data_IF_581947521059
#
_entry.id   IF_581947521059
#
_cell.length_a   1.000
_cell.length_b   1.000
_cell.length_c   1.000
_cell.angle_alpha   90.00
_cell.angle_beta   90.00
_cell.angle_gamma   90.00
#
_symmetry.space_group_name_H-M   'P 1'
#
loop_
_entity.id
_entity.type
_entity.pdbx_description
1 polymer ?
#
# COMPACT_ATOMS: atom_id res chain seq x y z
N UNK A 1 -11.75 -5.88 10.86
CA UNK A 1 -10.32 -5.89 10.06
C UNK A 1 -9.34 -4.87 9.98
N UNK A 2 -7.92 -5.66 10.55
CA UNK A 2 -7.05 -4.69 10.37
C UNK A 2 -6.43 -4.57 9.44
N UNK A 3 -6.50 -3.05 8.49
CA UNK A 3 -5.22 -3.63 7.39
C UNK A 3 -4.09 -4.26 6.97
N UNK A 4 -2.98 -3.64 8.11
CA UNK A 4 -2.00 -3.85 8.17
C UNK A 4 -1.60 -5.10 8.68
N UNK A 5 -2.59 -6.37 9.17
CA UNK A 5 -2.51 -7.47 9.25
C UNK A 5 -3.12 -7.71 7.99
N UNK A 6 -4.12 -7.40 7.33
CA UNK A 6 -4.45 -8.05 6.24
C UNK A 6 -3.78 -7.79 4.81
N UNK A 7 -2.74 -6.33 4.85
CA UNK A 7 -1.70 -6.66 4.06
C UNK A 7 -0.16 -7.57 4.45
N UNK A 8 0.23 -7.79 5.28
CA UNK A 8 1.11 -8.38 5.65
C UNK A 8 1.16 -10.14 5.76
N UNK A 9 -0.36 -10.26 5.25
CA UNK A 9 -0.50 -11.37 5.61
C UNK A 9 -0.68 -11.94 4.17
N UNK A 10 -1.27 -10.88 2.95
CA UNK A 10 -1.17 -11.39 1.70
C UNK A 10 -0.12 -10.91 0.85
N UNK A 11 0.67 -9.31 1.39
CA UNK A 11 1.61 -9.63 0.34
C UNK A 11 3.35 -9.76 0.95
N UNK A 12 3.59 -9.64 2.39
CA UNK A 12 4.77 -9.79 2.81
C UNK A 12 5.04 -11.08 3.38
N UNK A 13 4.04 -11.76 4.13
CA UNK A 13 4.25 -13.30 4.74
C UNK A 13 4.62 -14.30 3.47
N UNK A 14 4.16 -14.29 2.11
CA UNK A 14 4.96 -14.89 0.78
C UNK A 14 5.56 -14.99 0.18
N UNK A 15 6.56 -13.75 0.86
CA UNK A 15 7.61 -13.31 0.07
C UNK A 15 9.10 -13.53 1.39
N UNK A 16 8.69 -14.51 2.67
CA UNK A 16 9.48 -14.18 3.61
C UNK A 16 9.67 -13.20 4.46
N UNK A 17 8.56 -12.05 4.14
CA UNK A 17 9.63 -10.36 4.51
C UNK A 17 8.14 -10.55 5.62
N UNK A 18 8.71 -9.77 6.71
CA UNK A 18 7.86 -9.09 7.66
C UNK A 18 7.17 -7.41 7.49
N UNK A 19 5.73 -7.42 7.66
CA UNK A 19 5.57 -5.73 7.49
C UNK A 19 6.23 -4.99 8.99
N UNK A 20 7.25 -4.09 8.61
CA UNK A 20 7.63 -3.32 9.96
C UNK A 20 6.37 -2.05 9.71
N UNK A 21 6.13 -1.13 8.61
CA UNK A 21 4.80 -0.08 8.95
C UNK A 21 3.99 -0.07 7.59
N UNK A 22 2.92 0.05 7.86
CA UNK A 22 1.89 0.63 6.87
C UNK A 22 1.41 1.88 6.87
N UNK A 23 1.97 3.25 5.61
CA UNK A 23 0.77 4.58 6.42
C UNK A 23 0.11 4.41 4.86
N UNK A 24 -1.50 4.58 5.18
CA UNK A 24 -2.11 5.36 4.23
C UNK A 24 -1.63 6.84 3.63
N UNK A 25 -1.78 6.55 2.26
CA UNK A 25 -1.33 8.43 1.52
C UNK A 25 -1.81 8.60 0.41
N UNK A 26 -2.66 9.99 0.59
CA UNK A 26 -3.66 11.21 -0.58
C UNK A 26 -2.43 11.29 -1.39
N UNK A 27 -2.40 11.22 -2.58
CA UNK A 27 -1.86 11.97 -3.69
C UNK A 27 -2.27 13.31 -3.48
N UNK A 28 -1.36 13.69 -3.57
CA UNK A 28 -1.61 15.62 -3.15
C UNK A 28 -1.25 16.02 -4.86
N UNK A 29 -2.22 16.43 -5.56
CA UNK A 29 -2.87 16.88 -6.80
C UNK A 29 -1.81 16.50 -8.10
N UNK A 30 -2.35 15.63 -9.28
CA UNK A 30 -2.40 14.99 -10.31
C UNK A 30 -0.97 16.15 -10.96
N UNK A 31 0.06 15.37 -10.51
CA UNK A 31 1.53 15.56 -11.35
C UNK A 31 0.55 13.90 -12.66
N UNK A 32 0.16 13.88 -13.88
CA UNK A 32 -0.38 12.63 -14.18
C UNK A 32 0.76 11.70 -14.34
N UNK A 33 0.47 10.62 -13.87
CA UNK A 33 1.20 8.66 -13.81
C UNK A 33 0.84 8.51 -14.88
N UNK A 34 1.17 8.00 -15.81
CA UNK A 34 0.38 7.53 -17.02
C UNK A 34 0.53 6.03 -16.46
N UNK A 35 0.84 5.23 -15.69
CA UNK A 35 1.11 3.86 -14.82
C UNK A 35 0.22 4.15 -13.78
N UNK A 36 -0.90 5.03 -13.31
CA UNK A 36 -1.90 5.22 -11.88
C UNK A 36 -2.93 5.35 -13.02
N UNK A 37 -3.91 4.62 -13.07
CA UNK A 37 -5.04 5.36 -13.44
C UNK A 37 -5.82 6.17 -12.43
N UNK A 38 -6.07 7.16 -12.88
CA UNK A 38 -6.33 8.12 -11.91
C UNK A 38 -7.85 7.78 -11.76
N UNK A 39 -7.91 7.17 -11.08
CA UNK A 39 -9.80 6.93 -10.45
C UNK A 39 -9.71 7.89 -9.89
N UNK A 40 -11.51 8.04 -9.73
CA UNK A 40 -12.07 8.89 -8.92
C UNK A 40 -12.05 9.28 -7.52
N UNK A 41 -11.90 10.15 -6.60
CA UNK A 41 -11.59 9.75 -5.45
C UNK A 41 -12.43 9.16 -4.62
N UNK A 42 -12.00 7.95 -4.27
CA UNK A 42 -13.19 7.10 -3.49
C UNK A 42 -12.73 5.67 -3.80
N UNK A 43 -12.15 5.15 -5.14
CA UNK A 43 -12.11 4.21 -5.57
C UNK A 43 -11.36 2.86 -4.62
N UNK A 44 -10.12 3.24 -4.51
CA UNK A 44 -8.76 2.56 -3.58
C UNK A 44 -7.91 3.45 -2.50
N UNK A 45 -7.68 2.78 -1.44
CA UNK A 45 -6.77 3.41 -0.62
C UNK A 45 -4.93 3.39 -1.19
N UNK A 46 -4.60 3.65 -0.93
CA UNK A 46 -2.99 3.40 -1.43
C UNK A 46 -2.23 3.73 0.09
N UNK A 47 -1.49 2.64 0.57
CA UNK A 47 -0.90 2.28 1.39
C UNK A 47 1.14 2.92 0.69
N UNK A 48 1.83 3.50 1.48
CA UNK A 48 3.25 2.97 1.33
C UNK A 48 3.39 2.27 2.66
N UNK A 49 4.54 1.12 1.91
CA UNK A 49 4.74 -0.12 2.89
C UNK A 49 6.29 -0.59 3.30
N UNK A 50 7.06 -0.46 4.35
CA UNK A 50 8.45 -0.52 4.64
C UNK A 50 8.15 -2.05 5.51
N UNK A 51 9.43 -3.12 4.58
CA UNK A 51 9.15 -4.27 5.03
C UNK A 51 10.61 -4.65 5.73
N UNK A 52 11.45 -5.76 6.06
CA UNK A 52 12.36 -6.35 6.17
C UNK A 52 12.49 -7.71 6.00
N UNK A 53 13.21 -8.61 5.31
CA UNK A 53 13.54 -9.94 5.29
C UNK A 53 13.84 -10.53 6.93
N UNK A 54 13.35 -11.75 7.01
CA UNK A 54 13.55 -12.24 7.91
C UNK A 54 14.86 -13.28 7.62
#
# INVERSE_FOLDING_TARGET
MNIQSAINKDVFIPRDERLLVAVEVRRRKRKRMSFLPTGAKGDYATFICVSGKI
#
